data_IF_994301388482
#
_entry.id   IF_994301388482
#
_cell.length_a   1.000
_cell.length_b   1.000
_cell.length_c   1.000
_cell.angle_alpha   90.00
_cell.angle_beta   90.00
_cell.angle_gamma   90.00
#
_symmetry.space_group_name_H-M   'P 1'
#
loop_
_entity.id
_entity.type
_entity.pdbx_description
1 polymer ?
#
# COMPACT_ATOMS: atom_id res chain seq x y z
N UNK A 1 17.12 -14.32 -33.49
CA UNK A 1 15.28 -13.60 -32.70
C UNK A 1 15.85 -14.01 -31.48
N UNK A 2 16.54 -15.06 -30.92
CA UNK A 2 16.66 -14.71 -29.51
C UNK A 2 17.33 -14.24 -28.66
N UNK A 3 18.48 -13.58 -29.60
CA UNK A 3 19.40 -12.34 -28.98
C UNK A 3 18.61 -10.92 -28.66
N UNK A 4 17.59 -10.94 -29.52
CA UNK A 4 16.68 -9.15 -29.10
C UNK A 4 15.52 -9.71 -27.64
N UNK A 5 14.95 -10.58 -27.64
CA UNK A 5 14.27 -11.30 -26.49
C UNK A 5 14.92 -10.98 -25.16
N UNK A 6 16.22 -12.12 -25.17
CA UNK A 6 17.35 -11.79 -24.00
C UNK A 6 17.20 -10.27 -24.11
N UNK A 7 17.62 -8.97 -24.50
CA UNK A 7 17.82 -8.20 -24.61
C UNK A 7 16.63 -7.10 -23.95
N UNK A 8 15.37 -7.44 -24.32
CA UNK A 8 14.38 -6.98 -23.76
C UNK A 8 13.96 -7.74 -22.36
N UNK A 9 14.05 -8.77 -22.00
CA UNK A 9 14.19 -9.21 -20.62
C UNK A 9 14.91 -8.09 -20.12
N UNK A 10 16.52 -8.18 -19.95
CA UNK A 10 17.19 -7.91 -19.26
C UNK A 10 16.64 -6.24 -18.97
N UNK A 11 16.10 -5.92 -20.10
CA UNK A 11 15.94 -4.45 -19.88
C UNK A 11 14.48 -4.32 -18.74
N UNK A 12 13.57 -5.00 -19.05
CA UNK A 12 12.56 -5.37 -18.07
C UNK A 12 12.81 -5.07 -17.53
N UNK A 13 13.49 -6.17 -16.36
CA UNK A 13 14.29 -6.72 -15.47
C UNK A 13 14.73 -5.77 -14.44
N UNK A 14 15.29 -4.59 -15.26
CA UNK A 14 16.22 -3.46 -14.65
C UNK A 14 15.15 -2.64 -14.40
N UNK A 15 13.52 -2.38 -15.61
CA UNK A 15 12.86 -1.71 -14.86
C UNK A 15 11.69 -2.33 -13.43
N UNK A 16 11.46 -3.44 -13.72
CA UNK A 16 10.87 -4.11 -12.25
C UNK A 16 11.91 -3.89 -11.39
N UNK A 17 13.11 -3.96 -11.05
CA UNK A 17 14.04 -3.70 -10.24
C UNK A 17 13.81 -2.02 -9.12
N UNK A 18 13.80 -0.76 -10.66
CA UNK A 18 13.73 0.26 -10.14
C UNK A 18 11.88 0.73 -9.46
N UNK A 19 11.28 -0.33 -10.13
CA UNK A 19 9.41 -0.06 -9.55
C UNK A 19 9.84 -0.02 -7.92
N UNK A 20 10.01 -1.83 -7.85
CA UNK A 20 10.51 -2.10 -6.67
C UNK A 20 11.19 -1.24 -5.55
N UNK A 21 12.48 -1.30 -6.15
CA UNK A 21 13.27 0.35 -5.30
C UNK A 21 12.13 1.50 -5.18
N UNK A 22 11.52 2.16 -6.33
CA UNK A 22 10.34 3.20 -5.89
C UNK A 22 9.78 2.83 -4.96
N UNK A 23 8.92 1.68 -4.89
CA UNK A 23 8.20 1.30 -3.96
C UNK A 23 8.70 0.87 -2.76
N UNK A 24 9.47 0.72 -2.02
CA UNK A 24 10.18 1.03 -0.92
C UNK A 24 10.17 2.28 -0.79
N UNK A 25 10.64 2.89 -1.26
CA UNK A 25 10.40 4.71 -1.10
C UNK A 25 9.39 5.08 -0.97
N UNK A 26 8.65 5.02 -1.66
CA UNK A 26 7.00 5.46 -1.03
C UNK A 26 6.59 4.60 -0.07
N UNK A 27 6.53 3.50 0.22
CA UNK A 27 6.30 2.85 1.78
C UNK A 27 6.73 3.56 2.61
N UNK A 28 8.47 3.82 2.23
CA UNK A 28 9.13 4.96 3.57
C UNK A 28 7.92 6.64 3.78
N UNK A 29 8.37 7.08 2.65
CA UNK A 29 7.59 8.32 2.88
C UNK A 29 5.90 8.05 3.14
N UNK A 30 5.40 7.00 3.08
CA UNK A 30 3.88 6.51 3.41
C UNK A 30 2.90 7.11 2.21
N UNK A 31 3.46 7.47 0.77
CA UNK A 31 2.63 7.80 -0.04
C UNK A 31 2.26 6.78 -0.92
N UNK A 32 0.90 6.31 -0.28
CA UNK A 32 0.01 5.44 -0.89
C UNK A 32 -0.14 5.58 -2.16
N UNK A 33 -0.68 6.76 -2.63
CA UNK A 33 -1.03 7.04 -4.15
C UNK A 33 0.16 6.69 -5.06
N UNK A 34 1.39 6.76 -4.71
CA UNK A 34 2.50 6.30 -5.41
C UNK A 34 2.68 4.26 -5.26
N UNK A 35 2.19 3.90 -4.41
CA UNK A 35 2.36 2.47 -4.11
C UNK A 35 1.10 1.90 -4.63
N UNK A 36 -0.19 2.41 -4.74
CA UNK A 36 -1.29 2.07 -5.68
C UNK A 36 -0.64 2.05 -7.14
N UNK A 37 -0.24 2.88 -7.23
CA UNK A 37 0.27 3.31 -8.71
C UNK A 37 1.20 1.87 -9.78
N UNK A 38 2.24 2.33 -8.53
CA UNK A 38 3.40 0.82 -8.37
C UNK A 38 2.56 -0.41 -8.71
N UNK A 39 1.42 -0.45 -7.80
CA UNK A 39 0.81 -1.86 -7.84
C UNK A 39 -0.50 -1.93 -9.37
N UNK A 40 -0.15 -0.93 -9.89
CA UNK A 40 -1.35 -1.16 -10.87
C UNK A 40 -0.47 -1.47 -12.04
N UNK A 41 0.63 -1.34 -12.19
CA UNK A 41 1.75 -0.81 -13.07
C UNK A 41 2.68 -2.68 -12.72
N UNK A 42 3.29 -3.17 -12.22
CA UNK A 42 3.87 -4.15 -11.83
C UNK A 42 3.68 -5.63 -12.45
N UNK A 43 2.23 -6.00 -12.43
CA UNK A 43 1.44 -7.51 -12.72
C UNK A 43 2.00 -7.24 -14.00
N UNK A 44 1.60 -6.37 -14.83
CA UNK A 44 1.59 -6.18 -16.39
C UNK A 44 3.03 -6.44 -16.67
N UNK A 45 4.10 -5.47 -16.16
CA UNK A 45 5.83 -6.18 -16.17
C UNK A 45 5.81 -7.38 -15.90
N UNK A 46 5.47 -7.81 -14.92
CA UNK A 46 6.22 -9.35 -14.72
C UNK A 46 5.38 -10.35 -15.59
N UNK A 47 4.13 -10.44 -16.04
CA UNK A 47 3.89 -11.24 -17.39
C UNK A 47 4.41 -11.22 -18.39
N UNK A 48 4.91 -9.74 -18.86
CA UNK A 48 5.70 -9.42 -19.90
C UNK A 48 6.96 -10.06 -19.47
N UNK A 49 7.90 -10.40 -18.54
CA UNK A 49 9.02 -10.95 -18.21
C UNK A 49 9.28 -12.19 -18.13
N UNK A 50 8.06 -12.92 -17.56
CA UNK A 50 7.85 -14.21 -18.05
C UNK A 50 7.54 -14.79 -19.81
N UNK A 51 6.94 -14.04 -19.99
CA UNK A 51 6.85 -14.43 -21.80
C UNK A 51 8.17 -14.21 -21.94
N UNK A 52 9.06 -13.28 -22.24
CA UNK A 52 9.96 -12.81 -22.97
C UNK A 52 11.34 -13.91 -22.08
N UNK A 53 11.20 -14.21 -21.11
CA UNK A 53 12.13 -15.35 -20.40
C UNK A 53 11.74 -16.79 -20.80
N UNK A 54 10.51 -17.20 -21.08
CA UNK A 54 10.32 -18.39 -21.84
C UNK A 54 10.88 -18.15 -23.26
N UNK A 55 10.56 -17.45 -23.98
CA UNK A 55 11.41 -17.14 -25.43
C UNK A 55 12.63 -16.71 -25.75
N UNK A 56 13.09 -16.35 -24.79
CA UNK A 56 14.48 -16.10 -24.73
C UNK A 56 15.49 -17.58 -24.21
N UNK A 57 14.56 -19.05 -23.60
CA UNK A 57 15.41 -19.41 -22.85
C UNK A 57 16.01 -19.46 -21.60
N UNK A 58 15.58 -18.28 -21.20
CA UNK A 58 15.61 -18.12 -19.95
C UNK A 58 15.81 -19.20 -18.42
N UNK A 59 16.44 -19.83 -17.80
CA UNK A 59 16.20 -20.64 -16.60
C UNK A 59 16.83 -19.86 -15.88
N UNK A 60 15.98 -19.89 -14.15
CA UNK A 60 16.62 -19.80 -12.94
C UNK A 60 17.96 -20.36 -12.33
N UNK A 61 18.62 -21.30 -13.37
CA UNK A 61 20.07 -21.98 -13.20
C UNK A 61 21.10 -20.88 -14.04
N UNK A 62 20.03 -19.66 -14.17
CA UNK A 62 21.21 -18.40 -14.88
C UNK A 62 21.82 -17.90 -13.49
N UNK A 63 23.61 -17.61 -13.30
CA UNK A 63 23.71 -17.30 -12.14
C UNK A 63 23.03 -15.81 -11.82
N UNK A 64 23.35 -15.19 -12.52
CA UNK A 64 23.41 -13.44 -12.63
C UNK A 64 21.79 -13.47 -12.38
N UNK A 65 20.75 -14.30 -13.09
CA UNK A 65 19.30 -14.44 -12.72
C UNK A 65 19.12 -14.29 -11.38
N UNK A 66 19.86 -15.63 -11.01
CA UNK A 66 19.03 -16.31 -9.60
C UNK A 66 18.98 -15.16 -8.59
N UNK A 67 20.60 -14.56 -8.46
CA UNK A 67 20.80 -13.75 -7.71
C UNK A 67 20.50 -12.37 -7.64
N UNK A 68 20.00 -11.59 -8.75
CA UNK A 68 18.93 -10.73 -8.74
C UNK A 68 17.27 -10.87 -8.18
N UNK A 69 16.68 -12.38 -8.68
CA UNK A 69 15.20 -12.65 -8.22
C UNK A 69 15.68 -13.01 -6.41
N UNK A 70 16.33 -13.21 -5.98
CA UNK A 70 16.51 -13.62 -4.86
C UNK A 70 16.67 -12.27 -4.10
N UNK A 71 17.54 -11.43 -4.59
CA UNK A 71 17.16 -10.04 -3.84
C UNK A 71 16.18 -9.47 -4.23
N UNK A 72 15.37 -9.46 -5.31
CA UNK A 72 13.69 -8.82 -5.82
C UNK A 72 12.67 -9.60 -4.82
N UNK A 73 12.93 -10.60 -4.45
CA UNK A 73 12.36 -11.28 -3.49
C UNK A 73 12.51 -10.86 -1.69
N UNK A 74 13.78 -11.01 -1.48
CA UNK A 74 14.12 -10.16 -0.14
C UNK A 74 13.50 -8.82 -0.23
N UNK A 75 13.62 -7.63 -1.41
CA UNK A 75 13.15 -6.30 -1.03
C UNK A 75 11.31 -6.25 -0.97
N UNK A 76 10.90 -7.59 -2.11
CA UNK A 76 9.38 -7.05 -1.93
C UNK A 76 8.84 -7.74 -0.49
N UNK A 77 9.28 -9.10 0.03
CA UNK A 77 9.40 -9.31 1.65
C UNK A 77 8.91 -8.27 2.33
N UNK A 78 10.50 -7.32 2.69
CA UNK A 78 10.45 -6.29 3.14
C UNK A 78 9.44 -5.10 3.25
N UNK A 79 8.80 -5.33 1.90
CA UNK A 79 8.04 -3.77 1.40
C UNK A 79 6.38 -4.68 2.25
N UNK A 80 6.40 -6.00 1.81
CA UNK A 80 5.28 -6.74 2.13
C UNK A 80 5.30 -6.90 3.75
N UNK A 81 6.23 -7.09 4.42
CA UNK A 81 6.12 -6.47 6.11
C UNK A 81 6.03 -5.01 6.41
N UNK A 82 6.76 -4.40 6.00
CA UNK A 82 6.33 -2.76 5.87
C UNK A 82 4.91 -2.15 6.07
N UNK A 83 4.25 -2.74 4.94
CA UNK A 83 2.79 -2.40 4.77
C UNK A 83 1.91 -2.94 5.99
N UNK A 84 2.30 -4.31 5.80
CA UNK A 84 1.50 -4.87 6.77
C UNK A 84 1.73 -4.46 8.48
N UNK A 85 2.64 -3.60 8.43
CA UNK A 85 3.29 -2.75 9.96
C UNK A 85 2.36 -1.46 10.03
N UNK A 86 2.22 -1.12 9.12
CA UNK A 86 1.44 0.22 8.90
C UNK A 86 0.20 -0.10 9.32
N UNK A 87 -0.45 -1.09 8.56
CA UNK A 87 -1.98 -1.40 8.40
C UNK A 87 -2.24 -1.62 9.91
N UNK A 88 -1.52 -2.48 10.50
CA UNK A 88 -1.89 -2.54 12.04
C UNK A 88 -1.61 -1.44 13.06
N UNK A 89 -0.78 -0.52 12.55
CA UNK A 89 -1.06 0.89 13.54
C UNK A 89 -2.15 1.45 13.27
N UNK A 90 -2.46 1.84 11.29
CA UNK A 90 -3.34 2.51 11.04
C UNK A 90 -5.09 2.16 11.93
N UNK A 91 -5.00 0.52 11.74
CA UNK A 91 -6.45 -0.09 12.51
C UNK A 91 -6.68 0.20 14.31
N UNK A 92 -5.38 0.37 14.62
CA UNK A 92 -4.76 0.70 16.22
C UNK A 92 -5.78 1.98 16.39
N UNK A 93 -5.12 3.02 15.61
CA UNK A 93 -5.68 4.64 15.35
C UNK A 93 -6.87 5.01 15.11
N UNK A 94 -7.56 4.04 14.51
CA UNK A 94 -8.93 4.07 14.15
C UNK A 94 -9.88 3.90 15.34
N UNK A 95 -9.41 2.73 15.71
CA UNK A 95 -10.20 2.24 17.46
C UNK A 95 -10.02 3.42 18.39
N UNK A 96 -8.82 3.94 18.59
CA UNK A 96 -8.69 4.85 19.33
C UNK A 96 -9.40 6.84 18.63
N UNK A 97 -9.78 6.74 17.69
CA UNK A 97 -10.29 7.66 17.59
C UNK A 97 -12.19 7.11 17.54
N UNK A 98 -12.39 6.31 17.28
CA UNK A 98 -13.70 5.37 17.19
C UNK A 98 -13.87 6.02 19.04
N UNK A 99 -13.12 5.48 19.77
CA UNK A 99 -13.39 5.62 21.15
C UNK A 99 -13.46 7.12 21.58
N UNK A 100 -12.31 7.89 21.20
CA UNK A 100 -12.58 9.47 21.58
C UNK A 100 -13.92 9.89 21.09
N UNK A 101 -14.35 9.71 19.91
CA UNK A 101 -15.57 9.89 19.23
C UNK A 101 -16.93 9.61 20.03
N UNK A 102 -16.71 8.00 21.15
CA UNK A 102 -17.71 8.19 21.43
C UNK A 102 -17.92 8.38 22.96
N UNK A 103 -16.43 9.05 23.91
CA UNK A 103 -16.43 9.50 24.96
C UNK A 103 -16.94 11.54 24.92
N UNK A 104 -16.80 11.85 23.48
CA UNK A 104 -17.14 13.25 22.76
C UNK A 104 -18.48 13.35 22.80
N UNK A 105 -19.19 12.06 22.09
CA UNK A 105 -20.66 12.30 22.03
C UNK A 105 -21.08 11.94 23.44
N UNK A 106 -20.37 10.79 24.53
CA UNK A 106 -21.19 11.15 25.99
C UNK A 106 -20.71 12.00 26.89
N UNK A 107 -19.49 12.93 26.77
CA UNK A 107 -19.61 14.26 27.49
C UNK A 107 -20.78 15.31 26.90
N UNK A 108 -21.01 14.93 25.30
CA UNK A 108 -21.81 16.23 24.79
C UNK A 108 -23.26 16.23 25.56
N UNK A 109 -23.33 14.83 25.86
CA UNK A 109 -24.86 14.19 26.24
C UNK A 109 -24.62 14.82 27.77
N UNK A 110 -23.90 14.83 28.26
CA UNK A 110 -23.63 15.09 29.71
C UNK A 110 -24.02 16.67 29.80
N UNK A 111 -23.37 17.55 29.15
CA UNK A 111 -22.89 19.09 29.68
C UNK A 111 -23.44 19.52 28.07
N UNK A 112 -23.78 19.09 27.19
CA UNK A 112 -24.69 19.71 26.10
C UNK A 112 -25.68 20.98 26.49
N UNK A 113 -25.78 21.57 25.54
CA UNK A 113 -26.40 22.97 26.16
C UNK A 113 -27.71 22.39 26.50
N UNK A 114 -28.44 23.01 27.79
CA UNK A 114 -30.24 22.79 28.51
C UNK A 114 -31.05 23.03 27.13
N UNK A 115 -31.64 21.42 27.18
CA UNK A 115 -32.95 22.42 25.95
C UNK A 115 -33.25 23.52 27.03
N UNK A 116 -33.57 24.88 26.32
CA UNK A 116 -34.15 25.46 26.95
C UNK A 116 -35.42 25.72 27.07
N UNK A 117 -35.77 25.43 28.44
CA UNK A 117 -37.41 25.32 28.38
C UNK A 117 -38.05 26.63 28.11
N UNK A 118 -38.46 26.16 27.24
CA UNK A 118 -39.91 27.37 26.74
C UNK A 118 -40.58 26.91 27.72
N UNK A 119 -40.85 27.60 28.82
CA UNK A 119 -41.98 27.92 29.79
C UNK A 119 -42.59 28.41 28.99
N UNK A 120 -43.96 28.10 28.08
CA UNK A 120 -45.05 28.40 27.71
C UNK A 120 -45.99 29.27 29.10
N UNK A 121 -45.63 30.13 29.57
CA UNK A 121 -46.85 30.44 30.46
C UNK A 121 -48.19 30.87 29.64
N UNK A 122 -48.72 29.71 29.95
CA UNK A 122 -50.28 29.95 29.94
C UNK A 122 -50.75 31.17 30.71
N UNK A 123 -50.93 32.32 29.94
CA UNK A 123 -51.72 33.76 30.47
C UNK A 123 -53.12 33.37 29.96
N UNK A 124 -53.82 33.26 30.99
CA UNK A 124 -55.18 33.01 31.27
C UNK A 124 -55.57 34.34 31.34
N UNK A 125 -56.27 35.03 30.45
CA UNK A 125 -56.91 36.14 30.32
C UNK A 125 -58.14 36.21 29.73
#
# INVERSE_FOLDING_TARGET
MSKTMEQRFWRGLAAYERLTDDESVAIRARDFDAVEDIHSRKPALLDELCVLAAGAGLSRRTPALSCRIERLTTTETANAEAVATMLGAARRERQNLELARQRLRSLSTLYGPEPTRQQSFCVHG
#
